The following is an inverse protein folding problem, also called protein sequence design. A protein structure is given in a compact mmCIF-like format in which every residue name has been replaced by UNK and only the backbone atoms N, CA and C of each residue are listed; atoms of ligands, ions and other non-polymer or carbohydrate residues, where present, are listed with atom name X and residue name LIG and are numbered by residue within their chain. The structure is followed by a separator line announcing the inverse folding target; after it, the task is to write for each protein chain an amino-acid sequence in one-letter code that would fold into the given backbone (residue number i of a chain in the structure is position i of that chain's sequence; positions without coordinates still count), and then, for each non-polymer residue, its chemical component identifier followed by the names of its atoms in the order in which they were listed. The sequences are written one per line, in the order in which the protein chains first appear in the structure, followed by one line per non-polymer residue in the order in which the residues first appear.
data_IF_915902081351
#
_entry.id   IF_915902081351
#
_cell.length_a   1.000
_cell.length_b   1.000
_cell.length_c   1.000
_cell.angle_alpha   90.00
_cell.angle_beta   90.00
_cell.angle_gamma   90.00
#
_symmetry.space_group_name_H-M   'P 1'
#
loop_
_entity.id
_entity.type
_entity.pdbx_description
1 polymer ?
#
# COMPACT_ATOMS: atom_id res chain seq x y z
N UNK A 1 3.86 -14.81 -12.67
CA UNK A 1 3.77 -13.30 -12.61
C UNK A 1 4.18 -13.07 -11.42
N UNK A 2 4.91 -11.79 -11.00
CA UNK A 2 5.33 -11.47 -9.72
C UNK A 2 4.38 -11.32 -8.93
N UNK A 3 4.07 -11.81 -7.52
CA UNK A 3 3.07 -11.23 -6.73
C UNK A 3 3.46 -9.85 -6.40
N UNK A 4 3.13 -8.99 -6.40
CA UNK A 4 2.94 -7.54 -5.93
C UNK A 4 2.84 -7.27 -4.35
N UNK A 5 3.85 -6.48 -3.79
CA UNK A 5 3.68 -6.61 -2.33
C UNK A 5 3.85 -4.62 -2.40
N UNK A 6 2.80 -4.24 -1.36
CA UNK A 6 2.83 -3.07 -0.53
C UNK A 6 3.44 -3.36 0.50
N UNK A 7 4.57 -2.29 0.79
CA UNK A 7 5.16 -2.42 2.45
C UNK A 7 3.96 -1.72 3.47
N UNK A 8 4.52 -2.17 4.57
CA UNK A 8 3.62 -1.94 5.78
C UNK A 8 4.51 -1.44 6.71
N UNK A 9 4.62 -0.21 6.95
CA UNK A 9 5.26 0.57 8.54
C UNK A 9 4.23 0.84 9.46
N UNK A 10 4.96 0.40 10.86
CA UNK A 10 4.09 0.83 12.04
C UNK A 10 4.96 2.60 12.30
N UNK A 11 4.43 3.39 12.30
CA UNK A 11 4.53 4.31 12.52
C UNK A 11 4.77 4.95 13.75
N UNK A 12 3.45 4.89 14.05
CA UNK A 12 3.28 5.16 15.80
C UNK A 12 2.04 4.08 16.21
N UNK A 13 2.11 4.44 17.97
CA UNK A 13 1.11 3.94 18.31
C UNK A 13 -0.01 3.49 17.43
N UNK A 14 -0.92 2.41 17.18
CA UNK A 14 -1.89 2.33 16.17
C UNK A 14 -1.94 3.53 15.32
N UNK A 15 -0.83 3.41 14.37
CA UNK A 15 -0.81 4.02 13.27
C UNK A 15 0.28 3.26 12.36
N UNK A 16 -0.51 3.08 11.11
CA UNK A 16 0.29 2.49 9.81
C UNK A 16 0.21 2.69 9.28
N UNK A 17 1.43 2.87 8.21
CA UNK A 17 1.59 3.27 7.06
C UNK A 17 1.74 2.02 5.67
N UNK A 18 0.58 2.35 4.61
CA UNK A 18 0.73 1.70 3.34
C UNK A 18 1.31 1.97 2.15
N UNK A 19 2.60 1.76 1.40
CA UNK A 19 3.29 2.20 0.41
C UNK A 19 2.73 1.95 -0.64
N UNK A 20 1.65 2.74 -1.26
CA UNK A 20 0.96 2.41 -2.44
C UNK A 20 1.66 2.19 -3.71
N UNK A 21 2.36 3.12 -4.07
CA UNK A 21 3.14 3.60 -5.07
C UNK A 21 4.39 3.72 -4.54
N UNK A 22 5.59 3.73 -5.59
CA UNK A 22 7.23 4.21 -5.81
C UNK A 22 6.99 5.12 -6.63
N UNK A 23 8.26 5.72 -7.13
CA UNK A 23 9.02 6.75 -8.13
C UNK A 23 8.98 5.87 -9.25
N UNK A 24 9.77 4.71 -9.32
CA UNK A 24 9.75 3.55 -10.35
C UNK A 24 8.67 2.86 -10.77
N UNK A 25 7.45 2.54 -9.71
CA UNK A 25 6.30 1.56 -9.59
C UNK A 25 5.08 2.73 -9.40
N UNK A 26 4.73 4.17 -10.51
CA UNK A 26 4.03 4.71 -9.91
C UNK A 26 2.64 4.36 -10.13
N UNK A 27 2.29 3.43 -11.54
CA UNK A 27 0.75 3.14 -11.77
C UNK A 27 0.36 1.88 -10.57
N UNK A 28 -0.77 1.98 -11.10
CA UNK A 28 -2.13 0.58 -10.38
C UNK A 28 -1.87 -0.41 -11.31
N UNK A 29 -1.54 -1.85 -11.32
CA UNK A 29 -1.56 -3.10 -12.51
C UNK A 29 -2.81 -3.89 -11.66
N UNK A 30 -3.10 -4.83 -12.39
CA UNK A 30 -3.92 -6.14 -12.26
C UNK A 30 -3.93 -6.69 -10.69
N UNK A 31 -2.35 -6.57 -10.27
CA UNK A 31 -2.09 -7.07 -8.63
C UNK A 31 -2.05 -6.55 -7.96
N UNK A 32 -2.83 -4.90 -7.92
CA UNK A 32 -2.93 -3.87 -6.99
C UNK A 32 -3.86 -4.26 -6.00
N UNK A 33 -5.00 -4.48 -6.51
CA UNK A 33 -6.12 -4.28 -5.47
C UNK A 33 -5.83 -5.72 -4.44
N UNK A 34 -5.43 -6.69 -5.19
CA UNK A 34 -4.88 -7.80 -4.58
C UNK A 34 -3.70 -7.64 -3.23
N UNK A 35 -2.58 -7.11 -3.71
CA UNK A 35 -2.00 -6.53 -2.58
C UNK A 35 -2.17 -5.56 -1.37
N UNK A 36 -3.32 -4.45 -1.76
CA UNK A 36 -3.98 -3.93 -1.06
C UNK A 36 -4.58 -4.28 0.30
N UNK A 37 -5.64 -5.79 -0.44
CA UNK A 37 -6.28 -6.31 0.30
C UNK A 37 -5.46 -7.22 1.02
N UNK A 38 -4.30 -7.93 0.58
CA UNK A 38 -3.33 -8.87 1.45
C UNK A 38 -2.85 -7.86 2.50
N UNK A 39 -2.73 -6.54 2.38
CA UNK A 39 -1.47 -5.60 3.18
C UNK A 39 -2.96 -5.37 4.41
N UNK A 40 -4.13 -5.20 4.14
CA UNK A 40 -5.06 -3.92 4.99
C UNK A 40 -5.91 -5.81 5.82
N UNK A 41 -5.37 -7.22 5.28
CA UNK A 41 -5.84 -8.28 6.62
C UNK A 41 -5.09 -8.32 7.05
N UNK A 42 -3.80 -8.21 6.98
CA UNK A 42 -2.16 -8.10 7.57
C UNK A 42 -2.82 -7.39 8.57
N UNK A 43 -3.11 -5.69 8.82
CA UNK A 43 -3.19 -4.88 9.76
C UNK A 43 -4.70 -4.99 10.38
N UNK A 44 -5.78 -5.37 9.54
CA UNK A 44 -6.90 -6.11 10.21
C UNK A 44 -6.37 -7.11 11.86
N UNK A 45 -5.90 -7.71 11.81
CA UNK A 45 -5.38 -8.99 12.62
C UNK A 45 -4.76 -7.93 13.89
N UNK A 46 -4.31 -6.83 13.23
CA UNK A 46 -3.55 -6.09 14.42
C UNK A 46 -4.29 -4.89 15.11
N UNK A 47 -4.84 -5.64 16.75
CA UNK A 47 -5.61 -4.83 17.61
C UNK A 47 -5.51 -3.67 17.86
N UNK A 48 -3.94 -3.54 18.24
CA UNK A 48 -3.65 -2.13 18.42
C UNK A 48 -3.75 -0.72 17.54
N UNK A 49 -4.13 -1.15 16.03
CA UNK A 49 -3.89 -0.71 14.90
C UNK A 49 -5.66 0.59 14.86
N UNK A 50 -5.30 1.51 14.47
CA UNK A 50 -7.10 2.38 14.57
C UNK A 50 -6.95 3.26 12.98
N UNK A 51 -5.76 3.62 12.75
CA UNK A 51 -5.70 4.59 11.80
C UNK A 51 -4.72 3.59 10.69
N UNK A 52 -4.67 4.41 9.42
CA UNK A 52 -4.19 3.95 8.21
C UNK A 52 -3.46 4.71 7.20
N UNK A 53 -2.32 5.10 6.72
CA UNK A 53 -2.19 6.10 5.96
C UNK A 53 -1.42 5.43 4.98
N UNK A 54 -2.41 6.12 3.49
CA UNK A 54 -1.41 5.27 2.17
C UNK A 54 -0.76 6.40 1.78
N UNK A 55 0.01 6.21 1.27
CA UNK A 55 1.12 6.94 0.64
C UNK A 55 1.81 6.72 -0.58
N UNK A 56 1.59 7.73 -1.29
CA UNK A 56 3.05 7.36 -2.40
C UNK A 56 4.56 7.87 -2.30
N UNK A 57 5.60 7.55 -2.90
CA UNK A 57 6.54 8.39 -2.80
C UNK A 57 6.79 9.39 -3.38
N UNK A 58 8.17 10.25 -2.90
CA UNK A 58 8.13 11.68 -3.34
C UNK A 58 7.56 12.27 -4.77
N UNK A 59 7.50 11.78 -5.58
CA UNK A 59 7.19 12.60 -6.53
C UNK A 59 5.48 12.54 -6.96
N UNK A 60 4.79 11.43 -6.27
CA UNK A 60 3.40 11.08 -6.60
C UNK A 60 2.94 10.69 -5.86
N UNK A 61 1.62 10.44 -5.62
CA UNK A 61 0.76 9.54 -4.40
C UNK A 61 0.37 8.27 -5.59
N UNK A 62 -0.02 8.42 -6.60
CA UNK A 62 -0.86 7.36 -7.21
C UNK A 62 -0.53 7.97 -9.05
N UNK A 63 -0.35 7.53 -9.86
CA UNK A 63 -0.48 7.83 -11.24
C UNK A 63 -1.40 6.95 -12.09
N UNK A 64 -2.22 6.59 -11.03
CA UNK A 64 -3.78 5.93 -11.58
C UNK A 64 -3.74 4.60 -12.07
N UNK A 65 -4.43 4.14 -12.29
CA UNK A 65 -4.70 2.71 -13.43
C UNK A 65 -3.97 2.35 -14.35
N UNK A 66 -3.25 1.40 -14.32
CA UNK A 66 -1.84 1.42 -15.71
C UNK A 66 -3.58 1.02 -16.88
N UNK A 67 -2.73 1.52 -17.63
CA UNK A 67 -3.42 1.45 -19.48
C UNK A 67 -3.18 -0.09 -20.18
N UNK A 68 -1.90 -0.32 -19.32
CA UNK A 68 -1.43 -2.09 -19.96
C UNK A 68 -2.43 -2.97 -20.06
#
# INVERSE_FOLDING_TARGET
MGTRELPIKIISDGIASIQIATDESPYEDVGFVPALNKAVEALKAEQTIRSIILEGDHRYFSAGGSRS
#
